data_IF_680684330537
#
_entry.id   IF_680684330537
#
_cell.length_a   1.000
_cell.length_b   1.000
_cell.length_c   1.000
_cell.angle_alpha   90.00
_cell.angle_beta   90.00
_cell.angle_gamma   90.00
#
_symmetry.space_group_name_H-M   'P 1'
#
loop_
_entity.id
_entity.type
_entity.pdbx_description
1 polymer ?
#
# COMPACT_ATOMS: atom_id res chain seq x y z
N UNK A 1 -9.75 -9.85 22.01
CA UNK A 1 -9.42 -9.95 21.02
C UNK A 1 -10.47 -10.71 19.86
N UNK A 2 -11.18 -10.18 19.05
CA UNK A 2 -12.39 -10.94 18.67
C UNK A 2 -11.79 -12.66 18.22
N UNK A 3 -12.46 -13.55 18.09
CA UNK A 3 -12.05 -14.75 17.88
C UNK A 3 -12.42 -14.65 16.11
N UNK A 4 -11.99 -15.03 14.96
CA UNK A 4 -12.04 -15.03 13.89
C UNK A 4 -13.40 -15.84 13.53
N UNK A 5 -13.65 -17.00 13.85
CA UNK A 5 -15.08 -17.61 14.30
C UNK A 5 -16.30 -16.64 14.38
N UNK A 6 -15.93 -15.24 15.16
CA UNK A 6 -16.88 -14.31 15.64
C UNK A 6 -17.49 -13.65 14.70
N UNK A 7 -16.25 -13.10 14.06
CA UNK A 7 -16.38 -12.40 12.53
C UNK A 7 -16.71 -13.14 11.51
N UNK A 8 -16.78 -14.11 11.44
CA UNK A 8 -17.72 -14.86 10.14
C UNK A 8 -19.21 -14.77 10.15
N UNK A 9 -19.77 -15.01 12.11
CA UNK A 9 -21.03 -15.49 12.21
C UNK A 9 -21.81 -13.93 12.27
N UNK A 10 -20.68 -12.44 12.66
CA UNK A 10 -21.19 -11.35 12.10
C UNK A 10 -21.06 -10.96 10.65
N UNK A 11 -20.58 -11.58 9.69
CA UNK A 11 -20.29 -11.36 8.52
C UNK A 11 -22.02 -12.03 7.57
N UNK A 12 -22.46 -13.48 8.57
CA UNK A 12 -23.87 -13.66 8.06
C UNK A 12 -24.96 -13.02 8.62
N UNK A 13 -24.45 -12.46 9.86
CA UNK A 13 -25.82 -11.41 10.12
C UNK A 13 -25.88 -10.62 9.28
N UNK A 14 -25.00 -9.92 8.59
CA UNK A 14 -24.92 -8.46 8.06
C UNK A 14 -25.30 -8.86 6.55
N UNK A 15 -24.83 -10.25 6.00
CA UNK A 15 -25.69 -10.69 4.43
C UNK A 15 -27.26 -10.78 4.72
N UNK A 16 -27.79 -10.92 6.04
CA UNK A 16 -29.24 -11.53 6.53
C UNK A 16 -29.98 -9.77 6.51
N UNK A 17 -29.13 -8.64 6.50
CA UNK A 17 -29.41 -6.98 6.48
C UNK A 17 -29.65 -6.54 8.17
N UNK A 18 -28.64 -7.33 8.81
CA UNK A 18 -28.11 -6.49 10.20
C UNK A 18 -27.34 -5.66 9.63
N UNK A 19 -27.11 -4.47 10.52
CA UNK A 19 -25.70 -3.32 10.22
C UNK A 19 -25.12 -2.99 11.53
N UNK A 20 -23.79 -3.80 11.42
CA UNK A 20 -23.16 -3.49 13.04
C UNK A 20 -22.09 -2.33 12.84
N UNK A 21 -22.09 -1.53 13.66
CA UNK A 21 -21.45 0.12 13.88
C UNK A 21 -20.23 -0.95 14.71
N UNK A 22 -18.69 -0.14 14.12
CA UNK A 22 -17.73 -0.57 15.17
C UNK A 22 -17.15 0.48 15.79
N UNK A 23 -17.20 0.46 17.08
CA UNK A 23 -16.97 1.67 18.04
C UNK A 23 -16.04 1.07 18.83
N UNK A 24 -15.45 1.96 19.63
CA UNK A 24 -14.47 1.75 20.76
C UNK A 24 -14.58 3.08 21.80
N UNK A 25 -14.42 2.91 23.33
CA UNK A 25 -14.83 3.35 24.29
C UNK A 25 -13.45 4.68 24.56
N UNK A 26 -13.22 5.89 24.43
CA UNK A 26 -12.01 6.45 24.82
C UNK A 26 -13.08 7.32 25.46
N UNK A 27 -12.15 7.97 26.36
CA UNK A 27 -12.58 9.26 27.67
C UNK A 27 -13.99 9.18 27.81
N UNK A 28 -14.71 7.88 28.26
CA UNK A 28 -16.08 8.39 28.47
C UNK A 28 -16.81 8.49 27.20
N UNK A 29 -16.57 8.46 26.35
CA UNK A 29 -17.52 8.16 25.06
C UNK A 29 -17.13 7.28 23.90
N UNK A 30 -18.13 7.12 23.19
CA UNK A 30 -18.47 6.01 21.98
C UNK A 30 -17.80 6.83 20.54
N UNK A 31 -16.57 6.11 20.13
CA UNK A 31 -15.67 6.88 19.21
C UNK A 31 -15.69 5.76 18.16
N UNK A 32 -15.76 6.43 16.75
CA UNK A 32 -16.20 5.40 15.50
C UNK A 32 -14.86 4.29 15.53
N UNK A 33 -14.89 3.56 15.24
CA UNK A 33 -13.60 2.59 15.31
C UNK A 33 -13.65 1.81 13.80
N UNK A 34 -12.78 1.56 13.06
CA UNK A 34 -12.77 0.96 11.59
C UNK A 34 -12.40 -0.41 12.47
N UNK A 35 -13.10 -1.09 11.38
CA UNK A 35 -13.08 -2.87 10.95
C UNK A 35 -11.75 -3.53 11.24
N UNK A 36 -11.97 -4.86 12.28
CA UNK A 36 -10.65 -5.54 12.14
C UNK A 36 -10.06 -5.95 10.85
N UNK A 37 -10.96 -6.88 9.94
CA UNK A 37 -10.17 -6.76 8.43
C UNK A 37 -10.40 -5.61 7.70
N UNK A 38 -9.28 -4.51 8.00
CA UNK A 38 -8.95 -3.20 7.14
C UNK A 38 -8.47 -4.23 6.15
N UNK A 39 -7.57 -4.83 6.78
CA UNK A 39 -6.06 -5.17 5.40
C UNK A 39 -6.79 -5.90 4.18
N UNK A 40 -7.94 -6.80 4.54
CA UNK A 40 -8.76 -7.14 3.24
C UNK A 40 -9.59 -5.91 2.27
N UNK A 41 -9.83 -5.01 2.79
CA UNK A 41 -10.11 -3.91 2.18
C UNK A 41 -8.89 -3.08 1.48
N UNK A 42 -7.45 -3.14 1.46
CA UNK A 42 -6.62 -2.43 1.73
C UNK A 42 -6.48 -2.48 -0.01
N UNK A 43 -6.73 -0.98 -0.51
CA UNK A 43 -5.73 -1.39 -2.25
C UNK A 43 -4.85 -0.65 -2.62
N UNK A 44 -3.94 -0.78 -3.05
CA UNK A 44 -2.64 -0.22 -3.17
C UNK A 44 -2.48 1.34 -3.46
N UNK A 45 -2.12 2.27 -3.12
CA UNK A 45 -2.30 3.41 -3.58
C UNK A 45 -1.55 4.06 -4.81
N UNK A 46 -2.66 4.21 -5.90
CA UNK A 46 -2.44 4.20 -7.35
C UNK A 46 -1.73 5.42 -7.59
N UNK A 47 -0.44 5.49 -7.25
CA UNK A 47 0.73 6.77 -7.95
C UNK A 47 0.36 7.44 -9.16
N UNK A 48 0.31 8.49 -9.69
CA UNK A 48 0.51 8.87 -11.14
C UNK A 48 1.79 8.03 -11.80
N UNK A 49 1.35 7.30 -12.76
CA UNK A 49 2.74 6.97 -13.88
C UNK A 49 3.69 7.91 -14.13
N UNK A 50 5.09 7.82 -14.05
CA UNK A 50 5.87 8.20 -14.51
C UNK A 50 5.56 8.72 -16.37
N UNK A 51 5.65 9.84 -17.31
CA UNK A 51 5.17 10.01 -18.26
C UNK A 51 6.57 8.56 -18.97
N UNK A 52 7.26 8.44 -19.07
CA UNK A 52 8.01 7.52 -19.66
C UNK A 52 6.70 6.38 -19.81
N UNK A 53 6.81 5.56 -18.71
CA UNK A 53 5.96 4.16 -18.09
C UNK A 53 4.74 4.61 -19.32
N UNK A 54 3.67 5.54 -18.98
CA UNK A 54 2.68 5.92 -19.39
C UNK A 54 3.19 5.48 -21.11
N UNK A 55 4.37 6.08 -21.73
CA UNK A 55 4.13 5.51 -23.17
C UNK A 55 4.35 4.22 -23.19
N UNK A 56 5.14 3.91 -22.61
CA UNK A 56 5.27 1.85 -22.50
C UNK A 56 3.81 1.22 -22.42
N UNK A 57 3.38 1.48 -21.43
CA UNK A 57 1.37 0.87 -21.86
C UNK A 57 1.07 1.34 -22.76
N UNK A 58 0.45 2.68 -22.97
CA UNK A 58 0.01 3.15 -24.72
C UNK A 58 0.61 1.64 -25.44
N UNK A 59 1.96 2.50 -25.79
CA UNK A 59 2.49 0.31 -26.79
C UNK A 59 1.94 -0.59 -26.93
N UNK A 60 2.06 -0.93 -25.69
CA UNK A 60 1.62 -2.51 -25.09
C UNK A 60 -0.02 -2.72 -25.55
N UNK A 61 -0.73 -1.51 -25.20
CA UNK A 61 -1.91 -1.70 -25.09
C UNK A 61 -2.45 -1.33 -26.47
N UNK A 62 -1.89 -1.04 -27.60
CA UNK A 62 -1.94 -0.66 -28.60
C UNK A 62 -1.73 -1.93 -29.68
N UNK A 63 -0.94 -2.66 -29.27
CA UNK A 63 -0.60 -4.01 -29.59
C UNK A 63 -1.00 -4.96 -29.73
N UNK A 64 -2.44 -4.90 -28.75
CA UNK A 64 -3.42 -5.98 -28.50
C UNK A 64 -2.70 -7.47 -28.42
N UNK A 65 -1.98 -7.70 -27.62
CA UNK A 65 -1.34 -9.41 -28.18
C UNK A 65 -2.05 -9.73 -26.57
N UNK A 66 -2.54 -11.27 -26.45
CA UNK A 66 -3.00 -11.96 -25.60
C UNK A 66 -1.29 -11.60 -24.76
N UNK A 67 -2.08 -11.42 -23.13
CA UNK A 67 -1.43 -11.02 -22.20
C UNK A 67 -0.63 -9.60 -21.56
N UNK A 68 -1.61 -8.90 -22.59
CA UNK A 68 -0.79 -7.52 -22.94
C UNK A 68 -0.72 -6.48 -21.01
N UNK A 69 -2.04 -6.67 -20.44
CA UNK A 69 -2.73 -6.69 -19.20
C UNK A 69 -1.03 -6.80 -18.62
N UNK A 70 -1.04 -8.37 -18.29
CA UNK A 70 -0.13 -8.80 -17.41
C UNK A 70 1.54 -8.38 -17.93
N UNK A 71 1.43 -7.77 -18.85
CA UNK A 71 3.03 -7.14 -19.28
C UNK A 71 3.22 -5.76 -18.78
N UNK A 72 1.65 -5.08 -19.20
CA UNK A 72 1.84 -3.79 -18.39
C UNK A 72 2.06 -3.75 -16.60
N UNK A 73 1.49 -4.69 -15.95
CA UNK A 73 1.63 -5.27 -14.53
C UNK A 73 3.21 -4.98 -14.47
N UNK A 74 3.80 -6.42 -14.69
CA UNK A 74 4.50 -6.81 -14.71
C UNK A 74 5.72 -5.21 -14.76
N UNK A 75 5.86 -4.42 -15.75
CA UNK A 75 6.62 -3.34 -15.94
C UNK A 75 6.21 -2.33 -15.15
N UNK A 76 5.47 -1.96 -14.63
CA UNK A 76 5.06 -1.04 -13.40
C UNK A 76 5.67 -1.78 -11.85
N UNK A 77 5.66 -2.99 -11.83
CA UNK A 77 5.92 -3.65 -10.82
C UNK A 77 7.41 -3.51 -10.21
N UNK A 78 8.15 -4.01 -11.64
CA UNK A 78 9.78 -3.78 -11.84
C UNK A 78 10.06 -2.34 -11.90
N UNK A 79 9.31 -1.50 -12.59
CA UNK A 79 9.56 0.13 -12.12
C UNK A 79 9.53 0.29 -10.95
N UNK A 80 8.90 0.12 -10.37
CA UNK A 80 8.79 0.37 -8.71
C UNK A 80 9.52 -0.12 -7.70
N UNK A 81 9.76 -1.03 -7.93
CA UNK A 81 11.24 -2.08 -7.56
C UNK A 81 12.87 -1.00 -7.68
N UNK A 82 12.64 -1.02 -8.48
CA UNK A 82 14.13 -0.53 -9.39
C UNK A 82 14.27 1.41 -8.50
N UNK A 83 13.22 1.97 -8.49
CA UNK A 83 12.95 2.92 -8.01
C UNK A 83 12.77 3.04 -6.64
N UNK A 84 12.49 2.19 -5.56
CA UNK A 84 12.60 1.53 -4.83
C UNK A 84 14.09 1.21 -4.07
N UNK A 85 14.82 0.70 -4.48
CA UNK A 85 16.05 -0.26 -4.74
C UNK A 85 16.97 1.49 -4.43
N UNK A 86 16.96 2.34 -5.37
CA UNK A 86 17.74 3.53 -5.74
C UNK A 86 17.61 4.48 -4.56
N UNK A 87 15.74 4.32 -4.07
CA UNK A 87 15.58 5.45 -3.15
C UNK A 87 16.76 5.07 -1.74
N UNK A 88 16.19 3.69 -1.66
CA UNK A 88 16.91 3.35 -0.24
C UNK A 88 18.81 3.32 -0.17
N UNK A 89 19.36 3.45 -1.31
CA UNK A 89 20.00 3.20 -1.96
C UNK A 89 20.70 4.73 -1.13
N UNK A 90 20.16 6.01 -2.47
CA UNK A 90 20.29 6.98 -1.32
C UNK A 90 20.10 7.87 0.15
N UNK A 91 18.82 7.29 0.72
CA UNK A 91 19.32 6.87 1.48
C UNK A 91 20.21 6.91 2.67
N UNK A 92 21.26 5.65 2.48
CA UNK A 92 21.99 5.07 3.25
C UNK A 92 23.20 5.68 3.10
N UNK A 93 23.42 5.78 1.70
CA UNK A 93 24.59 7.10 1.19
C UNK A 93 24.50 8.80 2.11
N UNK A 94 22.82 9.27 2.26
CA UNK A 94 22.82 9.97 2.56
C UNK A 94 23.06 10.22 4.48
N UNK A 95 22.42 8.96 4.87
CA UNK A 95 22.99 9.11 6.27
C UNK A 95 24.46 8.91 6.81
N UNK A 96 24.78 7.85 5.96
CA UNK A 96 26.58 7.93 5.91
C UNK A 96 27.36 8.64 5.75
N UNK A 97 26.85 9.97 4.65
CA UNK A 97 27.22 11.48 5.00
C UNK A 97 27.17 12.39 5.98
N UNK A 98 25.84 11.82 6.56
CA UNK A 98 25.20 12.68 8.00
C UNK A 98 26.19 12.30 9.31
N UNK A 99 26.39 11.30 9.09
CA UNK A 99 27.07 10.16 10.15
C UNK A 99 28.94 11.14 10.40
N UNK A 100 29.37 10.83 8.72
CA UNK A 100 30.77 11.00 8.76
C UNK A 100 31.03 12.64 9.22
N UNK A 101 29.61 13.63 8.67
CA UNK A 101 29.62 15.07 9.05
C UNK A 101 29.89 15.41 10.86
N UNK A 102 29.12 14.75 11.59
CA UNK A 102 28.88 14.95 13.02
C UNK A 102 30.40 14.28 13.16
N UNK A 103 30.88 13.37 12.80
CA UNK A 103 32.55 12.80 13.89
C UNK A 103 33.20 14.16 13.65
N UNK A 104 33.18 14.65 11.71
CA UNK A 104 34.16 15.67 12.13
C UNK A 104 33.81 16.95 12.94
N UNK A 105 32.50 17.70 13.05
CA UNK A 105 32.38 18.38 13.94
C UNK A 105 32.69 18.65 15.55
N UNK A 106 32.65 16.64 15.98
CA UNK A 106 32.77 16.37 17.25
C UNK A 106 34.11 16.77 17.35
N UNK A 107 35.33 16.86 16.72
CA UNK A 107 36.54 16.71 16.62
C UNK A 107 37.26 17.87 16.43
#
# INVERSE_FOLDING_TARGET
MVREEEMNRVGALEHMGVHFDFVEIKDGALVPRTHYRRRDNRTAKARQLDPHMKGVVKKVKSKRKPGYKKKIRQAIQEDNRKKRKIEARHEMRHQKRLRKRKREQNR
#
